data_IF_807094679521
#
_entry.id   IF_807094679521
#
_cell.length_a   1.000
_cell.length_b   1.000
_cell.length_c   1.000
_cell.angle_alpha   90.00
_cell.angle_beta   90.00
_cell.angle_gamma   90.00
#
_symmetry.space_group_name_H-M   'P 1'
#
loop_
_entity.id
_entity.type
_entity.pdbx_description
1 polymer ?
#
# COMPACT_ATOMS: atom_id res chain seq x y z
N UNK A 1 -4.69 26.57 13.21
CA UNK A 1 -4.70 26.98 11.91
C UNK A 1 -4.06 26.35 10.63
N UNK A 2 -5.18 25.61 10.21
CA UNK A 2 -4.81 24.69 9.59
C UNK A 2 -4.81 25.30 7.65
N UNK A 3 -4.11 25.27 7.00
CA UNK A 3 -3.88 25.50 5.94
C UNK A 3 -3.78 24.92 5.01
N UNK A 4 -5.42 25.13 4.09
CA UNK A 4 -5.60 24.63 3.17
C UNK A 4 -5.15 24.59 1.64
N UNK A 5 -3.95 24.22 1.68
CA UNK A 5 -3.52 24.44 0.11
C UNK A 5 -4.38 23.81 -0.86
N UNK A 6 -5.27 24.83 -1.45
CA UNK A 6 -5.87 24.46 -3.01
C UNK A 6 -4.46 24.56 -4.19
N UNK A 7 -4.18 23.72 -4.81
CA UNK A 7 -3.91 23.61 -5.92
C UNK A 7 -4.18 23.90 -6.78
N UNK A 8 -3.98 24.28 -8.09
CA UNK A 8 -4.86 24.67 -8.71
C UNK A 8 -4.48 23.16 -10.28
N UNK A 9 -4.99 22.35 -10.16
CA UNK A 9 -5.17 21.75 -11.49
C UNK A 9 -5.28 22.42 -12.65
N UNK A 10 -3.72 22.36 -12.96
CA UNK A 10 -3.72 22.78 -14.72
C UNK A 10 -4.65 22.16 -15.37
N UNK A 11 -5.54 22.78 -16.49
CA UNK A 11 -6.87 21.86 -17.33
C UNK A 11 -5.75 21.28 -18.19
N UNK A 12 -5.54 20.09 -17.79
CA UNK A 12 -4.96 18.81 -19.39
C UNK A 12 -5.92 17.82 -18.75
N UNK A 13 -7.10 17.53 -18.75
CA UNK A 13 -7.81 16.52 -18.35
C UNK A 13 -8.40 16.19 -20.55
N UNK A 14 -7.54 15.67 -21.16
CA UNK A 14 -7.60 14.78 -21.84
C UNK A 14 -8.78 14.16 -22.11
N UNK A 15 -9.96 13.77 -21.79
CA UNK A 15 -10.68 12.35 -22.30
C UNK A 15 -11.94 12.18 -21.06
N UNK A 16 -12.27 13.03 -20.76
CA UNK A 16 -13.70 12.44 -19.74
C UNK A 16 -14.80 13.57 -20.55
N UNK A 17 -15.04 13.02 -21.75
CA UNK A 17 -16.67 12.82 -21.90
C UNK A 17 -17.35 12.17 -21.60
N UNK A 18 -17.93 12.30 -20.77
CA UNK A 18 -19.35 12.73 -20.59
C UNK A 18 -20.07 13.51 -19.93
N UNK A 19 -21.13 14.18 -20.77
CA UNK A 19 -22.28 15.32 -19.87
C UNK A 19 -22.27 15.11 -18.92
N UNK A 20 -22.53 15.74 -17.83
CA UNK A 20 -23.38 15.70 -16.80
C UNK A 20 -22.24 15.35 -15.20
N UNK A 21 -20.78 15.68 -15.68
CA UNK A 21 -20.03 15.03 -14.46
C UNK A 21 -19.98 16.29 -13.96
N UNK A 22 -20.67 17.26 -12.48
CA UNK A 22 -20.70 18.50 -12.05
C UNK A 22 -19.25 18.68 -11.11
N UNK A 23 -18.85 17.88 -10.47
CA UNK A 23 -18.08 17.50 -9.41
C UNK A 23 -17.66 16.56 -9.37
N UNK A 24 -15.80 16.35 -9.01
CA UNK A 24 -15.22 15.36 -8.52
C UNK A 24 -14.45 15.67 -7.51
N UNK A 25 -15.06 14.88 -6.21
CA UNK A 25 -14.24 14.96 -4.75
C UNK A 25 -13.95 13.84 -4.57
N UNK A 26 -12.20 14.33 -4.26
CA UNK A 26 -11.02 13.48 -3.95
C UNK A 26 -11.05 13.84 -2.79
N UNK A 27 -11.20 12.78 -1.94
CA UNK A 27 -11.14 12.88 -0.62
C UNK A 27 -9.46 12.30 -0.30
N UNK A 28 -8.58 13.14 0.16
CA UNK A 28 -6.96 12.96 0.57
C UNK A 28 -7.04 13.48 1.70
N UNK A 29 -6.55 11.73 2.40
CA UNK A 29 -6.26 12.20 4.17
C UNK A 29 -4.98 12.38 4.06
N UNK A 30 -4.38 13.54 4.39
CA UNK A 30 -3.33 13.82 4.36
C UNK A 30 -2.31 12.99 5.31
N UNK A 31 -2.86 12.65 6.63
CA UNK A 31 -2.63 11.98 7.63
C UNK A 31 -2.24 10.58 7.18
N UNK A 32 -2.39 9.88 6.46
CA UNK A 32 -2.68 8.81 5.70
C UNK A 32 -2.09 8.43 4.29
N UNK A 33 -0.69 7.76 4.97
CA UNK A 33 0.33 7.37 3.84
C UNK A 33 -0.52 6.39 2.66
N UNK A 34 -0.12 6.75 1.39
CA UNK A 34 -1.01 6.07 0.72
C UNK A 34 -0.50 4.52 1.06
N UNK A 35 -1.21 3.54 1.34
CA UNK A 35 -0.74 1.85 0.98
C UNK A 35 -1.85 1.06 0.48
N UNK A 36 -0.85 0.10 -0.55
CA UNK A 36 -1.67 -0.97 -1.61
C UNK A 36 -1.99 -1.41 -0.37
N UNK A 37 -4.05 -1.77 -1.64
CA UNK A 37 -5.01 -2.36 -0.88
C UNK A 37 -4.14 -3.57 -1.12
N UNK A 38 -4.50 -4.19 0.04
CA UNK A 38 -4.79 -6.16 0.58
C UNK A 38 -4.79 -6.27 -1.25
N UNK A 39 -5.94 -6.62 -1.73
CA UNK A 39 -6.32 -7.17 -2.49
C UNK A 39 -5.91 -6.92 -3.78
N UNK A 40 -5.10 -5.81 -4.09
CA UNK A 40 -3.73 -5.80 -5.07
C UNK A 40 -3.07 -6.58 -4.97
N UNK A 41 -2.18 -6.37 -4.08
CA UNK A 41 -1.22 -7.39 -4.04
C UNK A 41 -1.19 -8.20 -4.38
N UNK A 42 -2.49 -9.31 -4.11
CA UNK A 42 -3.39 -10.74 -4.09
C UNK A 42 -3.33 -10.70 -5.65
N UNK A 43 -3.76 -9.67 -6.26
CA UNK A 43 -3.83 -9.74 -7.36
C UNK A 43 -2.91 -9.77 -8.60
N UNK A 44 -1.42 -8.79 -7.91
CA UNK A 44 -0.72 -8.34 -8.44
C UNK A 44 0.36 -9.66 -8.73
N UNK A 45 0.63 -9.98 -7.31
CA UNK A 45 1.58 -11.02 -7.04
C UNK A 45 1.38 -12.19 -6.52
N UNK A 46 0.18 -12.56 -6.14
CA UNK A 46 -0.31 -14.21 -5.78
C UNK A 46 -0.15 -14.02 -4.42
N UNK A 47 0.17 -13.17 -3.90
CA UNK A 47 -0.06 -13.27 -2.31
C UNK A 47 -1.55 -14.30 -1.80
N UNK A 48 -1.35 -14.43 -0.61
CA UNK A 48 -2.09 -14.84 0.29
C UNK A 48 -2.61 -14.20 0.54
N UNK A 49 -3.82 -14.01 2.05
CA UNK A 49 -4.26 -13.37 2.71
C UNK A 49 -3.13 -12.77 3.76
N UNK A 50 -2.18 -13.69 4.54
CA UNK A 50 -1.49 -13.80 5.30
C UNK A 50 -0.48 -13.10 4.48
N UNK A 51 -0.25 -13.43 3.35
CA UNK A 51 1.63 -12.89 2.78
C UNK A 51 1.09 -11.22 3.18
N UNK A 52 0.01 -10.85 2.16
CA UNK A 52 -0.63 -9.13 1.79
C UNK A 52 -0.59 -8.67 2.92
N UNK A 53 -1.20 -8.85 4.12
CA UNK A 53 -1.05 -8.76 5.24
C UNK A 53 0.31 -8.22 6.39
N UNK A 54 1.30 -9.17 6.11
CA UNK A 54 2.57 -9.35 6.31
C UNK A 54 2.96 -8.04 5.43
N UNK A 55 2.76 -8.25 4.03
CA UNK A 55 3.47 -7.02 3.36
C UNK A 55 3.80 -5.85 4.10
N UNK A 56 2.06 -5.77 4.65
CA UNK A 56 1.39 -3.94 4.37
C UNK A 56 1.65 -3.57 5.94
N UNK A 57 2.00 -4.47 6.69
CA UNK A 57 2.74 -4.30 8.22
C UNK A 57 3.95 -4.00 7.88
N UNK A 58 4.89 -4.74 7.18
CA UNK A 58 6.12 -4.16 6.89
C UNK A 58 6.25 -3.08 6.32
N UNK A 59 5.64 -2.81 5.68
CA UNK A 59 5.43 -0.87 4.83
C UNK A 59 5.46 0.01 5.90
N UNK A 60 4.15 -0.30 7.29
CA UNK A 60 4.42 0.59 8.23
C UNK A 60 5.58 1.12 9.18
N UNK A 61 6.73 -0.06 8.82
CA UNK A 61 7.76 -0.28 9.80
C UNK A 61 7.60 -0.46 11.14
N UNK A 62 6.52 -0.90 11.37
CA UNK A 62 5.93 -1.57 13.13
C UNK A 62 7.06 -2.52 13.11
N UNK A 63 7.59 -3.60 12.30
CA UNK A 63 9.19 -4.40 12.92
C UNK A 63 8.00 -5.82 13.16
N UNK A 64 9.23 -7.16 13.15
CA UNK A 64 8.57 -8.35 12.96
C UNK A 64 7.36 -8.43 13.97
N UNK A 65 7.81 -7.97 15.45
CA UNK A 65 7.50 -8.80 16.63
C UNK A 65 6.25 -8.13 16.93
N UNK A 66 6.11 -6.99 16.76
CA UNK A 66 4.27 -6.54 16.62
C UNK A 66 3.15 -7.20 16.07
N UNK A 67 4.29 -7.94 14.56
CA UNK A 67 2.91 -8.36 13.64
C UNK A 67 2.89 -9.90 14.29
N UNK A 68 3.68 -10.30 14.55
CA UNK A 68 3.88 -11.84 15.63
C UNK A 68 2.98 -11.97 16.40
N UNK A 69 2.84 -10.78 17.43
CA UNK A 69 1.69 -10.23 18.56
C UNK A 69 0.65 -10.30 17.85
N UNK A 70 0.21 -9.09 17.21
CA UNK A 70 -1.15 -9.29 17.06
C UNK A 70 -1.81 -10.34 15.84
N UNK A 71 -0.77 -11.15 15.18
CA UNK A 71 -1.22 -12.27 14.55
C UNK A 71 -1.58 -13.55 15.26
N UNK A 72 -1.12 -13.91 16.74
CA UNK A 72 -0.86 -14.38 17.72
C UNK A 72 -0.32 -16.10 16.48
N UNK A 73 0.65 -15.60 15.96
CA UNK A 73 1.70 -16.49 15.81
C UNK A 73 3.26 -16.31 16.18
N UNK A 74 4.08 -17.39 15.98
CA UNK A 74 5.64 -17.32 16.20
C UNK A 74 6.28 -16.15 15.04
N UNK A 75 7.51 -15.53 16.03
CA UNK A 75 8.48 -14.65 14.77
C UNK A 75 9.04 -15.51 13.46
N UNK A 76 9.81 -16.81 14.04
CA UNK A 76 9.51 -17.82 13.04
C UNK A 76 8.71 -17.94 11.54
N UNK A 77 7.64 -18.05 11.76
CA UNK A 77 6.12 -18.01 11.21
C UNK A 77 5.86 -16.80 10.59
N UNK A 78 6.02 -15.59 10.77
CA UNK A 78 6.38 -14.24 10.70
C UNK A 78 7.74 -14.64 9.30
N UNK A 79 8.58 -14.67 9.67
CA UNK A 79 10.17 -15.01 9.33
C UNK A 79 9.83 -15.85 7.57
N UNK A 80 8.68 -17.12 7.73
CA UNK A 80 8.70 -17.81 6.79
C UNK A 80 7.52 -16.71 5.88
N UNK A 81 6.34 -16.35 6.24
CA UNK A 81 5.53 -15.69 5.10
C UNK A 81 6.43 -14.47 4.59
N UNK A 82 7.12 -14.06 5.40
CA UNK A 82 7.99 -13.11 4.52
C UNK A 82 8.83 -13.32 3.75
N UNK A 83 9.86 -14.19 4.03
CA UNK A 83 10.61 -15.35 2.72
C UNK A 83 9.77 -15.43 1.39
N UNK A 84 8.44 -16.06 1.62
CA UNK A 84 7.16 -16.06 0.56
C UNK A 84 6.67 -15.40 -0.36
N UNK A 85 6.76 -13.79 0.63
CA UNK A 85 6.10 -12.35 0.35
C UNK A 85 7.82 -12.31 -0.72
N UNK A 86 8.78 -11.63 -0.16
CA UNK A 86 9.99 -11.85 -1.21
C UNK A 86 10.10 -12.84 -2.35
N UNK A 87 10.00 -13.96 -2.38
CA UNK A 87 10.13 -14.76 -3.46
C UNK A 87 8.84 -14.50 -4.37
N UNK A 88 7.62 -14.11 -4.14
CA UNK A 88 6.47 -13.51 -5.04
C UNK A 88 7.06 -12.01 -5.46
N UNK A 89 7.16 -11.39 -5.13
CA UNK A 89 7.39 -9.83 -5.16
C UNK A 89 9.11 -9.72 -5.98
N UNK A 90 9.58 -10.64 -6.00
CA UNK A 90 11.04 -10.48 -6.72
C UNK A 90 12.05 -9.57 -5.90
N UNK A 91 11.72 -9.78 -4.59
CA UNK A 91 12.78 -8.90 -3.67
C UNK A 91 13.62 -9.58 -2.79
N UNK A 92 14.23 -8.77 -2.21
CA UNK A 92 15.35 -9.59 -1.52
C UNK A 92 15.77 -9.19 -0.11
N UNK A 93 15.55 -8.01 0.22
CA UNK A 93 15.49 -7.35 1.51
C UNK A 93 14.27 -6.77 1.67
N UNK A 94 13.68 -6.42 3.07
CA UNK A 94 12.89 -5.14 3.32
C UNK A 94 12.92 -4.19 2.79
N UNK A 95 13.86 -3.43 2.63
CA UNK A 95 13.78 -1.83 1.82
C UNK A 95 13.23 -2.09 0.53
N UNK A 96 13.88 -2.97 -0.40
CA UNK A 96 13.40 -3.12 -1.76
C UNK A 96 11.95 -3.92 -1.60
N UNK A 97 11.49 -4.22 -1.10
CA UNK A 97 9.97 -4.71 -0.16
C UNK A 97 9.08 -3.24 -0.41
N UNK A 98 9.77 -2.68 0.62
CA UNK A 98 8.98 -1.46 1.33
C UNK A 98 8.71 -0.12 0.17
N UNK A 99 9.93 -0.28 -1.19
CA UNK A 99 10.03 0.76 -2.52
C UNK A 99 8.96 0.38 -3.39
N UNK A 100 9.21 -0.65 -3.54
CA UNK A 100 7.78 -1.73 -4.26
C UNK A 100 6.38 -1.42 -4.46
N UNK A 101 6.17 -1.54 -3.20
CA UNK A 101 5.01 -1.32 -2.20
C UNK A 101 4.64 0.28 -2.60
N UNK A 102 5.58 0.65 -2.08
CA UNK A 102 5.28 2.55 -2.36
C UNK A 102 5.21 2.97 -3.70
N UNK A 103 5.95 2.01 -4.61
CA UNK A 103 5.45 2.30 -6.25
C UNK A 103 3.97 2.32 -6.60
N UNK A 104 3.79 1.15 -6.14
CA UNK A 104 2.20 0.83 -6.76
C UNK A 104 0.77 1.31 -5.61
N UNK A 105 1.59 1.68 -4.41
CA UNK A 105 0.28 2.36 -3.78
C UNK A 105 -0.72 3.74 -4.45
N UNK A 106 -1.53 3.73 -4.64
CA UNK A 106 -2.39 5.01 -5.40
C UNK A 106 -1.67 6.52 -4.78
N UNK A 107 -1.24 7.71 -5.78
CA UNK A 107 -0.86 8.81 -5.53
C UNK A 107 -1.82 9.17 -4.79
#
# INVERSE_FOLDING_TARGET
>A
MSLDNVVPLGREATGLVTSEATALVLIIDPGREPEPDAAALRRLYGLTNTEAEVALRVLRCEGLHPVADELSVSLTTIRTHLQHVFDKTETHRQAELVRLLLAISPR
#
